data_IF_888840912498
#
_entry.id   IF_888840912498
#
_cell.length_a   1.000
_cell.length_b   1.000
_cell.length_c   1.000
_cell.angle_alpha   90.00
_cell.angle_beta   90.00
_cell.angle_gamma   90.00
#
_symmetry.space_group_name_H-M   'P 1'
#
loop_
_entity.id
_entity.type
_entity.pdbx_description
1 polymer ?
#
# COMPACT_ATOMS: atom_id res chain seq x y z
N UNK A 1 -24.19 -12.14 -31.51
CA UNK A 1 -22.96 -11.19 -31.66
C UNK A 1 -21.69 -10.55 -30.69
N UNK A 2 -21.06 -11.75 -30.88
CA UNK A 2 -19.94 -11.95 -29.49
C UNK A 2 -18.63 -10.84 -29.71
N UNK A 3 -18.56 -9.74 -29.30
CA UNK A 3 -17.66 -8.43 -29.46
C UNK A 3 -16.63 -9.17 -28.78
N UNK A 4 -15.60 -10.10 -30.05
CA UNK A 4 -14.55 -9.91 -29.81
C UNK A 4 -13.59 -9.00 -29.39
N UNK A 5 -13.26 -9.22 -27.89
CA UNK A 5 -12.10 -8.37 -27.07
C UNK A 5 -10.85 -8.53 -27.91
N UNK A 6 -10.03 -7.26 -28.51
CA UNK A 6 -9.02 -6.95 -29.36
C UNK A 6 -8.14 -7.44 -27.63
N UNK A 7 -7.45 -8.55 -27.08
CA UNK A 7 -6.58 -8.69 -26.52
C UNK A 7 -5.22 -8.12 -26.20
N UNK A 8 -4.75 -6.84 -27.40
CA UNK A 8 -3.68 -6.38 -27.60
C UNK A 8 -3.54 -4.80 -27.46
N UNK A 9 -4.59 -3.78 -27.74
CA UNK A 9 -4.53 -2.52 -28.14
C UNK A 9 -4.33 -1.67 -26.55
N UNK A 10 -3.57 -0.57 -26.20
CA UNK A 10 -3.83 0.36 -25.45
C UNK A 10 -5.27 0.76 -25.03
N UNK A 11 -5.49 0.79 -24.43
CA UNK A 11 -6.97 1.84 -24.07
C UNK A 11 -7.25 3.45 -24.31
N UNK A 12 -7.85 3.72 -24.99
CA UNK A 12 -7.90 5.10 -25.03
C UNK A 12 -8.15 6.02 -23.55
N UNK A 13 -7.70 6.89 -23.53
CA UNK A 13 -7.75 7.79 -21.70
C UNK A 13 -9.32 7.62 -21.40
N UNK A 14 -10.26 7.46 -22.08
CA UNK A 14 -11.34 7.53 -21.46
C UNK A 14 -11.32 6.00 -20.52
N UNK A 15 -11.45 5.38 -21.48
CA UNK A 15 -11.08 3.74 -21.11
C UNK A 15 -10.12 3.22 -19.63
N UNK A 16 -9.10 3.99 -20.20
CA UNK A 16 -7.81 3.68 -19.26
C UNK A 16 -8.44 4.09 -17.83
N UNK A 17 -8.93 5.04 -17.49
CA UNK A 17 -9.50 6.16 -16.45
C UNK A 17 -10.51 5.32 -15.81
N UNK A 18 -11.24 3.99 -16.43
CA UNK A 18 -12.62 3.45 -16.02
C UNK A 18 -11.78 2.40 -15.28
N UNK A 19 -10.69 1.69 -15.38
CA UNK A 19 -9.87 0.74 -15.06
C UNK A 19 -9.52 1.35 -13.21
N UNK A 20 -9.11 2.47 -12.95
CA UNK A 20 -9.54 2.86 -11.58
C UNK A 20 -10.05 3.10 -10.65
N UNK A 21 -10.43 3.27 -9.69
CA UNK A 21 -11.25 3.80 -8.78
C UNK A 21 -10.83 4.37 -7.39
N UNK A 22 -11.14 5.40 -7.34
CA UNK A 22 -10.69 6.44 -6.09
C UNK A 22 -10.80 5.86 -4.71
N UNK A 23 -10.00 6.03 -3.73
CA UNK A 23 -10.13 5.50 -2.49
C UNK A 23 -9.61 7.05 -1.28
N UNK A 24 -9.58 8.18 -2.03
CA UNK A 24 -9.74 9.59 -0.93
C UNK A 24 -8.46 9.69 -1.52
N UNK A 25 -8.18 10.96 -0.54
CA UNK A 25 -8.51 11.95 0.52
C UNK A 25 -9.09 13.31 -0.90
N UNK A 26 -8.74 12.67 -1.47
CA UNK A 26 -9.39 14.14 -2.46
C UNK A 26 -9.81 13.91 -4.12
N UNK A 27 -9.77 15.12 -4.63
CA UNK A 27 -10.62 14.66 -5.95
C UNK A 27 -9.88 14.51 -7.26
N UNK A 28 -8.63 14.70 -7.16
CA UNK A 28 -7.87 15.20 -8.47
C UNK A 28 -8.47 13.89 -9.59
N UNK A 29 -8.03 12.03 -9.00
CA UNK A 29 -8.31 11.49 -10.15
C UNK A 29 -9.60 11.51 -10.46
N UNK A 30 -11.09 11.52 -9.96
CA UNK A 30 -12.15 12.10 -10.16
C UNK A 30 -11.82 13.25 -11.23
N UNK A 31 -11.38 14.79 -10.86
CA UNK A 31 -11.57 15.46 -11.91
C UNK A 31 -10.26 14.94 -13.46
N UNK A 32 -9.53 14.25 -13.09
CA UNK A 32 -9.14 13.11 -14.48
C UNK A 32 -9.76 12.58 -14.88
N UNK A 33 -10.69 11.71 -14.56
CA UNK A 33 -11.63 11.13 -14.93
C UNK A 33 -12.17 11.77 -16.08
N UNK A 34 -12.77 12.67 -15.24
CA UNK A 34 -13.99 14.11 -15.79
C UNK A 34 -13.40 14.42 -16.96
N UNK A 35 -12.13 14.90 -17.19
CA UNK A 35 -11.44 15.43 -18.06
C UNK A 35 -11.10 15.10 -19.26
N UNK A 36 -10.79 13.50 -19.15
CA UNK A 36 -10.89 12.49 -20.48
C UNK A 36 -12.70 12.08 -20.75
N UNK A 37 -13.55 12.60 -20.45
CA UNK A 37 -15.05 12.26 -20.26
C UNK A 37 -15.39 11.06 -19.90
N UNK A 38 -14.87 10.60 -18.70
CA UNK A 38 -14.97 9.62 -18.03
C UNK A 38 -16.18 9.93 -16.58
N UNK A 39 -17.21 9.58 -16.48
CA UNK A 39 -18.08 10.21 -15.09
C UNK A 39 -18.07 8.52 -14.65
N UNK A 40 -17.40 7.68 -13.70
CA UNK A 40 -17.62 6.58 -12.71
C UNK A 40 -18.13 6.80 -11.81
N UNK A 41 -18.94 6.09 -11.15
CA UNK A 41 -19.51 6.02 -9.77
C UNK A 41 -18.38 5.51 -8.80
N UNK A 42 -18.70 6.15 -7.95
CA UNK A 42 -17.42 6.14 -6.19
C UNK A 42 -17.81 6.89 -5.34
N UNK A 43 -17.91 5.86 -4.64
CA UNK A 43 -17.75 6.45 -2.87
C UNK A 43 -16.82 7.94 -2.54
N UNK A 44 -15.60 7.27 -3.32
CA UNK A 44 -14.37 8.54 -2.64
C UNK A 44 -14.04 9.23 -3.59
N UNK A 45 -14.81 9.30 -4.96
CA UNK A 45 -14.39 9.84 -6.16
C UNK A 45 -14.27 11.40 -6.10
N UNK A 46 -14.70 12.16 -4.87
CA UNK A 46 -15.18 13.66 -4.84
C UNK A 46 -14.62 13.56 -3.59
N UNK A 47 -14.93 12.99 -2.72
CA UNK A 47 -14.59 13.41 -1.13
C UNK A 47 -13.51 13.60 -0.35
N UNK A 48 -13.55 14.11 0.79
CA UNK A 48 -12.25 14.50 1.48
C UNK A 48 -13.12 13.12 2.58
N UNK A 49 -11.94 12.26 2.23
CA UNK A 49 -12.36 11.00 3.06
C UNK A 49 -10.70 10.85 3.65
N UNK A 50 -10.43 11.24 5.34
CA UNK A 50 -9.08 10.74 5.47
C UNK A 50 -8.45 9.49 5.97
N UNK A 51 -7.44 9.16 5.79
CA UNK A 51 -7.17 7.57 6.09
C UNK A 51 -7.74 6.94 7.32
N UNK A 52 -6.83 7.79 8.20
CA UNK A 52 -7.85 7.35 9.39
C UNK A 52 -9.00 6.63 9.68
N UNK A 53 -10.09 7.74 8.80
CA UNK A 53 -11.42 7.71 8.65
C UNK A 53 -11.99 6.58 7.65
N UNK A 54 -10.89 6.60 6.55
CA UNK A 54 -11.48 5.51 5.78
C UNK A 54 -11.18 3.94 6.21
N UNK A 55 -10.05 4.01 7.04
CA UNK A 55 -9.65 2.11 7.63
C UNK A 55 -10.67 1.89 8.37
N UNK A 56 -11.16 3.20 9.17
CA UNK A 56 -12.57 2.79 10.17
C UNK A 56 -13.96 2.25 9.84
N UNK A 57 -14.08 3.09 8.48
CA UNK A 57 -15.41 2.81 7.68
C UNK A 57 -15.58 1.56 7.15
N UNK A 58 -13.94 1.15 6.08
CA UNK A 58 -13.69 -0.30 5.66
C UNK A 58 -13.55 -1.36 6.83
N UNK A 59 -12.92 -0.98 7.84
CA UNK A 59 -13.46 -2.06 9.19
C UNK A 59 -14.73 -2.53 9.33
N UNK A 60 -15.62 -1.19 9.53
CA UNK A 60 -17.08 -1.66 10.22
C UNK A 60 -17.40 -1.79 8.83
N UNK A 61 -17.40 -2.84 7.70
CA UNK A 61 -17.79 -2.81 6.01
C UNK A 61 -18.96 -1.80 5.75
N UNK A 62 -18.60 -0.31 6.05
CA UNK A 62 -19.34 0.73 5.92
C UNK A 62 -20.56 0.71 6.30
N UNK A 63 -20.57 -0.30 7.57
CA UNK A 63 -22.32 -0.11 8.72
C UNK A 63 -22.69 0.76 8.87
N UNK A 64 -23.87 1.34 8.78
CA UNK A 64 -24.71 2.36 8.96
C UNK A 64 -24.10 3.79 8.39
N UNK A 65 -23.23 3.88 7.26
CA UNK A 65 -22.93 5.08 6.37
C UNK A 65 -24.37 5.80 5.92
N UNK A 66 -25.29 5.18 5.43
CA UNK A 66 -26.14 5.77 4.79
C UNK A 66 -27.57 5.79 5.86
N UNK A 67 -27.49 5.81 7.20
CA UNK A 67 -28.56 5.81 8.31
C UNK A 67 -28.33 7.22 7.87
N UNK A 68 -29.59 7.93 7.66
CA UNK A 68 -30.47 9.11 7.72
C UNK A 68 -29.79 9.73 8.73
N UNK A 69 -29.65 9.57 10.20
CA UNK A 69 -29.16 10.10 11.09
C UNK A 69 -27.92 10.59 10.88
N UNK A 70 -26.93 9.96 10.08
CA UNK A 70 -25.85 10.22 10.17
C UNK A 70 -25.27 10.76 8.88
N UNK A 71 -26.10 10.89 7.99
CA UNK A 71 -26.12 12.02 6.74
C UNK A 71 -26.53 13.58 6.92
N UNK A 72 -25.84 14.41 6.36
CA UNK A 72 -26.07 15.69 6.73
C UNK A 72 -26.03 16.45 5.74
N UNK A 73 -27.22 17.69 5.71
CA UNK A 73 -26.75 18.78 4.40
C UNK A 73 -26.38 19.70 4.89
N UNK A 74 -25.17 20.53 4.81
CA UNK A 74 -24.05 21.45 5.63
C UNK A 74 -24.45 22.92 4.63
N UNK A 75 -25.08 23.72 4.32
CA UNK A 75 -24.60 24.78 3.48
C UNK A 75 -23.30 24.86 3.89
N UNK A 76 -22.33 25.73 2.63
CA UNK A 76 -21.02 26.54 2.78
C UNK A 76 -20.92 26.43 1.44
N UNK A 77 -19.99 27.54 1.33
CA UNK A 77 -19.83 28.52 0.24
C UNK A 77 -20.75 28.75 -0.84
N UNK A 78 -22.52 28.82 -0.77
CA UNK A 78 -23.14 29.36 -1.75
C UNK A 78 -23.90 27.58 -2.15
N UNK A 79 -22.98 26.57 -1.45
CA UNK A 79 -23.81 25.02 -2.28
C UNK A 79 -23.92 24.19 -0.84
N UNK A 80 -24.86 23.39 -0.93
CA UNK A 80 -24.76 22.07 -0.16
C UNK A 80 -23.62 21.11 -0.03
N UNK A 81 -22.79 20.97 0.76
CA UNK A 81 -21.76 19.95 1.18
C UNK A 81 -22.83 18.76 2.03
N UNK A 82 -22.04 17.44 1.78
CA UNK A 82 -22.96 15.82 2.22
C UNK A 82 -22.33 16.03 3.71
N UNK A 83 -21.73 15.75 4.59
CA UNK A 83 -21.32 15.21 6.06
C UNK A 83 -21.82 13.70 6.16
N UNK A 84 -20.83 12.97 5.93
CA UNK A 84 -21.34 11.79 6.71
C UNK A 84 -20.41 11.83 8.04
N UNK A 85 -21.30 11.79 8.72
CA UNK A 85 -21.01 12.19 10.74
C UNK A 85 -20.21 10.55 11.41
N UNK A 86 -20.89 9.96 10.78
CA UNK A 86 -20.20 8.44 11.22
C UNK A 86 -18.69 7.83 11.13
N UNK A 87 -18.64 8.56 9.83
CA UNK A 87 -17.39 8.32 9.69
C UNK A 87 -16.47 9.25 9.11
N UNK A 88 -16.99 10.87 9.59
CA UNK A 88 -16.52 12.12 9.55
C UNK A 88 -15.71 12.22 7.77
N UNK A 89 -16.70 11.75 6.56
CA UNK A 89 -16.26 12.26 5.56
C UNK A 89 -17.18 12.88 4.54
N UNK A 90 -17.01 14.00 3.78
CA UNK A 90 -17.34 15.04 3.27
C UNK A 90 -17.26 15.53 2.07
N UNK A 91 -18.47 15.43 0.80
CA UNK A 91 -18.22 15.53 -0.42
C UNK A 91 -19.21 16.84 -0.79
N UNK A 92 -19.19 16.87 -1.90
CA UNK A 92 -20.15 18.28 -2.86
C UNK A 92 -21.24 17.48 -2.82
N UNK A 93 -22.23 18.30 -2.91
CA UNK A 93 -23.57 17.85 -3.02
C UNK A 93 -24.21 18.64 -4.62
N UNK A 94 -23.08 19.02 -5.47
CA UNK A 94 -22.96 19.99 -6.32
C UNK A 94 -24.82 20.25 -6.82
N UNK A 95 -25.46 20.93 -5.79
CA UNK A 95 -26.33 21.76 -5.60
C UNK A 95 -26.37 22.75 -5.25
N UNK A 96 -26.65 24.00 -5.68
CA UNK A 96 -26.70 25.35 -5.27
C UNK A 96 -28.20 25.47 -4.41
N UNK A 97 -27.47 26.17 -2.97
CA UNK A 97 -28.57 26.81 -1.90
C UNK A 97 -30.19 27.42 -2.83
N UNK A 98 -31.23 26.88 -2.32
CA UNK A 98 -31.99 27.14 -3.01
C UNK A 98 -32.88 26.08 -4.37
N UNK A 99 -31.83 25.89 -4.91
CA UNK A 99 -32.32 24.88 -6.44
C UNK A 99 -32.36 23.82 -6.36
N UNK A 100 -32.59 22.89 -4.82
CA UNK A 100 -33.44 21.81 -4.57
C UNK A 100 -34.39 22.01 -2.73
N UNK A 101 -35.22 21.04 -3.37
CA UNK A 101 -35.67 20.82 -1.91
C UNK A 101 -35.00 19.91 -0.61
N UNK A 102 -34.30 20.42 0.67
CA UNK A 102 -33.40 19.86 1.27
C UNK A 102 -33.56 18.43 1.76
N UNK A 103 -35.53 18.23 2.26
CA UNK A 103 -35.75 16.92 2.11
C UNK A 103 -35.58 15.94 1.36
N UNK A 104 -35.93 16.33 0.01
CA UNK A 104 -35.65 15.36 -1.07
C UNK A 104 -34.10 15.18 -1.49
N UNK A 105 -33.37 16.28 -1.15
CA UNK A 105 -32.14 16.04 -1.27
C UNK A 105 -31.52 14.83 -0.52
N UNK A 106 -31.61 15.30 1.21
CA UNK A 106 -31.19 14.55 1.68
C UNK A 106 -31.50 13.24 1.84
N UNK A 107 -32.88 12.69 1.33
CA UNK A 107 -33.28 11.33 0.86
C UNK A 107 -32.58 10.89 -0.05
N UNK A 108 -32.31 11.50 -0.93
CA UNK A 108 -31.31 11.59 -1.65
C UNK A 108 -30.06 11.01 -2.34
N UNK A 109 -29.06 11.53 -0.89
CA UNK A 109 -27.97 11.24 -0.51
C UNK A 109 -28.16 10.16 0.10
N UNK A 110 -28.78 9.81 1.12
CA UNK A 110 -28.82 8.50 2.04
C UNK A 110 -29.10 7.76 1.11
N UNK A 111 -29.63 7.61 0.04
CA UNK A 111 -29.80 6.35 -0.94
C UNK A 111 -28.69 6.50 -1.91
N UNK A 112 -27.88 7.19 -2.31
CA UNK A 112 -27.16 7.53 -3.16
C UNK A 112 -25.33 6.65 -2.32
N UNK A 113 -25.43 7.40 -0.98
CA UNK A 113 -23.76 7.28 -0.29
C UNK A 113 -24.31 5.20 0.05
N UNK A 114 -25.49 4.66 0.38
CA UNK A 114 -25.99 3.17 0.66
C UNK A 114 -25.18 2.34 -0.42
N UNK A 115 -26.10 2.66 -1.88
CA UNK A 115 -25.21 2.21 -2.79
C UNK A 115 -23.88 2.47 -3.09
N UNK A 116 -23.03 3.27 -3.22
CA UNK A 116 -21.81 3.84 -3.44
C UNK A 116 -20.96 2.96 -2.48
N UNK A 117 -21.23 3.07 -1.32
CA UNK A 117 -20.38 1.68 -0.20
C UNK A 117 -20.57 0.42 -0.58
N UNK A 118 -22.33 -0.10 -1.17
CA UNK A 118 -22.39 -1.42 -1.63
C UNK A 118 -21.46 -1.87 -2.48
N UNK A 119 -21.32 -0.95 -3.37
CA UNK A 119 -21.04 -0.88 -4.92
C UNK A 119 -19.16 -0.80 -4.85
N UNK A 120 -18.54 0.06 -3.35
CA UNK A 120 -16.92 -0.55 -3.58
C UNK A 120 -16.85 -1.22 -2.84
N UNK A 121 -17.50 -1.52 -1.76
CA UNK A 121 -17.21 -3.49 -0.94
C UNK A 121 -17.03 -4.64 -2.08
N UNK A 122 -17.73 -4.25 -2.81
CA UNK A 122 -18.27 -5.23 -3.91
C UNK A 122 -16.86 -5.05 -4.82
N UNK A 123 -16.24 -4.18 -5.43
CA UNK A 123 -15.36 -3.63 -6.63
C UNK A 123 -13.78 -4.16 -5.55
N UNK A 124 -13.53 -4.16 -4.39
CA UNK A 124 -13.14 -4.34 -3.30
C UNK A 124 -12.78 -5.89 -3.29
N UNK A 125 -13.50 -6.93 -3.30
CA UNK A 125 -14.04 -7.99 -3.59
C UNK A 125 -13.75 -8.73 -5.37
N UNK A 126 -14.15 -7.72 -5.53
CA UNK A 126 -13.68 -8.74 -7.33
C UNK A 126 -12.55 -8.26 -7.41
N UNK A 127 -11.45 -7.28 -7.44
CA UNK A 127 -10.51 -6.74 -7.49
C UNK A 127 -10.16 -6.77 -8.87
N UNK A 128 -11.07 -6.31 -9.55
CA UNK A 128 -10.72 -5.71 -11.32
C UNK A 128 -10.58 -4.69 -11.78
N UNK A 129 -10.09 -3.72 -9.90
CA UNK A 129 -9.40 -2.65 -11.10
C UNK A 129 -8.35 -2.36 -10.23
N UNK A 130 -8.06 -0.97 -10.13
CA UNK A 130 -6.72 -0.75 -9.85
C UNK A 130 -7.30 0.37 -8.76
N UNK A 131 -7.05 0.20 -7.34
CA UNK A 131 -7.40 1.44 -6.26
C UNK A 131 -6.56 2.42 -6.53
N UNK A 132 -6.94 3.35 -6.61
CA UNK A 132 -5.88 4.71 -6.38
C UNK A 132 -6.09 5.81 -5.07
N UNK A 133 -5.04 5.91 -4.24
CA UNK A 133 -4.99 6.70 -3.10
C UNK A 133 -4.19 7.38 -3.12
N UNK A 134 -4.60 8.90 -2.80
CA UNK A 134 -3.74 10.15 -3.16
C UNK A 134 -4.51 11.13 -1.74
N UNK A 135 -3.52 11.32 -0.47
CA UNK A 135 -3.91 12.26 0.53
C UNK A 135 -3.09 13.35 0.27
N UNK A 136 -3.65 14.36 1.08
CA UNK A 136 -3.23 15.65 1.39
C UNK A 136 -2.22 16.09 2.19
N UNK A 137 -2.06 15.20 3.28
CA UNK A 137 -1.38 15.45 4.17
C UNK A 137 -0.06 14.37 4.20
N UNK A 138 1.28 14.22 4.58
CA UNK A 138 2.28 13.43 4.52
C UNK A 138 1.83 12.05 5.13
N UNK A 139 2.03 10.82 4.32
CA UNK A 139 1.81 9.92 4.98
C UNK A 139 2.87 9.16 5.41
N UNK A 140 2.61 8.76 6.50
CA UNK A 140 3.65 8.04 7.27
C UNK A 140 3.68 6.75 6.69
N UNK A 141 5.41 5.68 6.74
CA UNK A 141 5.37 4.34 6.03
C UNK A 141 4.18 3.82 6.60
N UNK A 142 3.61 3.13 8.01
CA UNK A 142 2.90 2.47 8.67
C UNK A 142 1.36 3.05 8.11
N UNK A 143 1.03 4.46 7.96
CA UNK A 143 0.01 4.29 7.47
C UNK A 143 0.29 3.82 5.70
N UNK A 144 0.64 3.78 5.10
CA UNK A 144 0.52 2.96 3.71
C UNK A 144 0.16 1.23 3.99
N UNK A 145 0.90 0.90 4.56
CA UNK A 145 1.27 -0.50 5.42
C UNK A 145 -0.28 -0.92 5.60
N UNK A 146 -0.75 -0.18 6.90
CA UNK A 146 -2.57 -0.38 7.35
C UNK A 146 -3.41 -0.35 6.04
N UNK A 147 -3.16 0.63 5.30
CA UNK A 147 -4.43 0.80 4.23
C UNK A 147 -4.16 -0.63 3.47
N UNK A 148 -2.92 -1.33 2.87
CA UNK A 148 -2.32 -2.12 2.30
C UNK A 148 -3.19 -3.15 2.97
N UNK A 149 -2.89 -3.09 4.39
CA UNK A 149 -3.34 -5.11 5.10
C UNK A 149 -5.24 -4.94 5.73
N UNK A 150 -5.47 -3.45 5.27
CA UNK A 150 -7.00 -3.37 5.53
C UNK A 150 -7.50 -4.10 3.88
N UNK A 151 -6.95 -3.73 2.41
CA UNK A 151 -7.64 -3.99 1.39
C UNK A 151 -7.38 -5.13 1.35
N UNK A 152 -6.47 -6.03 1.75
CA UNK A 152 -6.10 -7.88 1.67
C UNK A 152 -7.07 -8.59 2.63
N UNK A 153 -7.98 -7.76 3.15
CA UNK A 153 -9.63 -8.61 4.33
C UNK A 153 -10.25 -8.57 2.67
N UNK A 154 -10.39 -7.74 1.72
CA UNK A 154 -11.36 -7.65 1.08
C UNK A 154 -11.24 -8.28 0.02
N UNK A 155 -9.74 -8.81 -0.45
CA UNK A 155 -9.27 -9.55 -1.96
C UNK A 155 -7.48 -8.99 -2.48
N UNK A 156 -7.45 -10.13 -3.31
CA UNK A 156 -6.39 -9.18 -3.93
C UNK A 156 -6.07 -8.23 -4.42
N UNK A 157 -6.52 -6.94 -3.98
CA UNK A 157 -6.35 -5.68 -4.38
C UNK A 157 -5.58 -5.13 -4.54
N UNK A 158 -5.21 -4.72 -5.60
CA UNK A 158 -4.05 -3.66 -6.71
C UNK A 158 -3.96 -1.82 -5.68
N UNK A 159 -3.61 -1.83 -5.01
CA UNK A 159 -3.26 -0.14 -4.39
C UNK A 159 -2.47 0.43 -5.06
N UNK A 160 -2.55 1.54 -6.12
CA UNK A 160 -1.27 2.74 -6.80
C UNK A 160 -1.58 3.61 -5.38
N UNK A 161 -0.48 3.92 -4.84
CA UNK A 161 -0.45 5.10 -4.29
C UNK A 161 0.62 6.45 -5.05
N UNK A 162 -0.28 7.60 -5.10
CA UNK A 162 0.01 8.91 -5.89
C UNK A 162 1.08 9.74 -4.90
N UNK A 163 1.89 10.27 -5.08
CA UNK A 163 3.16 11.21 -4.84
C UNK A 163 3.53 12.03 -6.27
N UNK A 164 4.30 12.97 -5.96
CA UNK A 164 5.06 14.35 -6.42
C UNK A 164 6.27 13.68 -6.90
N UNK A 165 6.66 13.49 -7.82
CA UNK A 165 7.83 13.60 -8.55
C UNK A 165 9.11 13.98 -7.64
N UNK A 166 10.17 13.03 -7.73
CA UNK A 166 11.52 13.64 -6.75
C UNK A 166 12.69 13.48 -7.28
N UNK A 167 13.70 13.61 -7.13
CA UNK A 167 15.01 12.89 -7.48
C UNK A 167 15.05 11.70 -7.26
N UNK A 168 15.26 11.26 -8.37
CA UNK A 168 15.26 9.37 -8.49
C UNK A 168 14.06 8.70 -8.85
N UNK A 169 12.22 9.78 -9.20
CA UNK A 169 11.54 9.16 -9.28
C UNK A 169 10.63 10.51 -10.25
N UNK A 170 10.77 10.24 -11.87
CA UNK A 170 10.45 11.03 -12.36
C UNK A 170 8.59 11.00 -12.67
N UNK A 171 8.03 12.23 -13.24
CA UNK A 171 6.86 12.34 -13.51
C UNK A 171 6.80 11.36 -14.19
N UNK A 172 5.05 10.47 -14.60
CA UNK A 172 4.84 9.48 -15.00
C UNK A 172 5.40 8.27 -14.84
N UNK A 173 6.07 8.19 -13.55
CA UNK A 173 6.58 6.80 -13.68
C UNK A 173 5.99 6.14 -12.87
N UNK A 174 6.00 4.78 -12.61
CA UNK A 174 5.56 3.83 -11.49
C UNK A 174 6.37 2.63 -11.34
N UNK A 175 6.98 2.97 -10.12
CA UNK A 175 7.17 1.64 -9.04
C UNK A 175 6.60 0.71 -8.31
N UNK A 176 6.80 -0.80 -8.34
CA UNK A 176 6.54 -1.61 -7.71
C UNK A 176 6.91 -1.83 -6.55
N UNK A 177 6.42 -1.46 -5.46
CA UNK A 177 6.85 -1.71 -4.00
C UNK A 177 6.50 -3.20 -3.20
N UNK A 178 5.61 -3.80 -3.52
CA UNK A 178 4.98 -5.33 -3.26
C UNK A 178 4.24 -5.64 -4.47
N UNK A 179 3.77 -6.88 -4.00
CA UNK A 179 2.95 -7.93 -5.66
C UNK A 179 1.66 -6.99 -5.92
N UNK A 180 1.10 -6.32 -4.76
CA UNK A 180 -0.56 -5.77 -5.14
C UNK A 180 -0.06 -3.62 -4.57
N UNK A 181 0.87 -3.68 -4.35
CA UNK A 181 1.02 -2.11 -4.02
C UNK A 181 1.95 -1.51 -4.99
N UNK A 182 1.56 -0.36 -5.77
CA UNK A 182 2.36 0.40 -6.56
C UNK A 182 2.13 1.70 -6.22
N UNK A 183 3.58 2.54 -6.57
CA UNK A 183 3.60 3.78 -6.21
C UNK A 183 3.86 4.77 -7.44
N UNK A 184 3.05 5.53 -7.73
CA UNK A 184 2.96 6.42 -9.04
C UNK A 184 3.64 7.88 -8.72
N UNK A 185 4.33 8.33 -9.85
CA UNK A 185 4.81 9.91 -9.28
C UNK A 185 3.68 10.53 -10.70
N UNK A 186 3.35 11.72 -10.08
CA UNK A 186 2.97 12.78 -10.95
C UNK A 186 3.90 14.16 -10.23
N UNK A 187 3.90 14.63 -11.82
CA UNK A 187 4.97 16.65 -11.37
C UNK A 187 5.11 17.13 -10.56
N UNK A 188 3.55 17.48 -10.03
CA UNK A 188 3.06 17.90 -9.25
C UNK A 188 1.65 17.51 -8.62
N UNK A 189 1.08 17.75 -7.45
CA UNK A 189 0.16 17.13 -7.24
C UNK A 189 -1.05 18.60 -6.66
N UNK A 190 -1.99 18.88 -7.10
CA UNK A 190 -2.80 20.15 -7.68
C UNK A 190 -2.94 20.55 -5.66
N UNK A 191 -2.91 22.15 -5.90
CA UNK A 191 -3.10 22.68 -4.13
C UNK A 191 -4.34 22.34 -3.55
N UNK A 192 -4.46 22.15 -2.48
CA UNK A 192 -5.87 21.82 -2.04
C UNK A 192 -7.08 22.64 -2.51
N UNK A 193 -6.31 23.84 -2.36
CA UNK A 193 -7.85 25.56 -2.53
C UNK A 193 -7.99 25.27 -4.26
N UNK A 194 -6.83 24.60 -4.65
CA UNK A 194 -7.00 24.76 -6.43
C UNK A 194 -7.13 23.50 -7.25
N UNK A 195 -7.60 22.67 -6.67
CA UNK A 195 -7.69 21.14 -7.40
C UNK A 195 -7.86 21.02 -8.57
N UNK A 196 -8.88 22.07 -9.40
CA UNK A 196 -9.05 22.00 -10.28
C UNK A 196 -7.23 22.08 -11.60
N UNK A 197 -6.82 22.72 -10.91
CA UNK A 197 -5.56 23.04 -11.34
C UNK A 197 -4.70 21.67 -11.52
N UNK A 198 -4.85 20.50 -12.27
CA UNK A 198 -4.36 19.30 -12.30
C UNK A 198 -3.18 19.33 -13.54
N UNK A 199 -1.96 18.79 -13.22
CA UNK A 199 -1.12 17.99 -14.26
C UNK A 199 -1.79 16.88 -15.22
N UNK A 200 -2.42 16.88 -16.13
CA UNK A 200 -3.24 16.05 -16.31
C UNK A 200 -2.34 15.48 -16.91
N UNK A 201 -1.14 15.43 -18.12
CA UNK A 201 -0.21 14.95 -18.52
C UNK A 201 0.33 13.71 -17.82
N UNK A 202 0.86 13.86 -16.77
CA UNK A 202 1.60 13.52 -15.91
C UNK A 202 0.81 12.24 -15.12
N UNK A 203 -0.47 13.03 -15.02
CA UNK A 203 -1.18 11.90 -14.40
C UNK A 203 -1.86 10.72 -14.90
N UNK A 204 -1.80 10.98 -16.66
CA UNK A 204 -2.50 10.50 -17.61
C UNK A 204 -1.19 9.28 -18.23
N UNK A 205 0.04 9.12 -17.83
CA UNK A 205 1.24 9.18 -18.17
C UNK A 205 1.36 7.82 -16.96
N UNK A 206 1.15 8.45 -15.62
CA UNK A 206 1.48 7.28 -14.64
C UNK A 206 0.55 6.60 -14.92
N UNK A 207 -0.95 6.28 -14.67
CA UNK A 207 -2.04 5.40 -15.00
C UNK A 207 -1.74 4.84 -15.58
N UNK A 208 -1.52 5.14 -17.01
CA UNK A 208 -1.56 4.07 -18.55
C UNK A 208 -0.23 3.16 -18.09
N UNK A 209 1.07 3.79 -17.52
CA UNK A 209 2.36 3.48 -16.88
C UNK A 209 1.46 1.97 -15.90
N UNK A 210 0.79 2.56 -14.49
CA UNK A 210 0.43 1.33 -13.94
C UNK A 210 -0.63 0.13 -14.11
N UNK A 211 -1.22 0.61 -15.31
CA UNK A 211 -2.05 0.02 -16.01
C UNK A 211 -1.37 -1.40 -16.53
N UNK A 212 -0.16 -0.83 -17.01
CA UNK A 212 0.30 -1.81 -17.93
C UNK A 212 1.11 -2.59 -17.51
N UNK A 213 1.62 -1.95 -16.00
CA UNK A 213 2.18 -3.55 -14.76
C UNK A 213 0.85 -4.36 -14.21
N UNK A 214 0.00 -3.88 -14.14
CA UNK A 214 -1.55 -4.41 -14.11
C UNK A 214 -1.65 -5.24 -14.62
N UNK A 215 -1.84 -5.19 -15.98
CA UNK A 215 -2.53 -6.26 -16.83
C UNK A 215 -1.15 -7.26 -17.22
N UNK A 216 0.19 -7.06 -17.04
CA UNK A 216 1.42 -7.70 -17.19
C UNK A 216 1.33 -8.87 -16.18
N UNK A 217 0.55 -8.87 -15.19
CA UNK A 217 0.15 -9.64 -14.39
C UNK A 217 -1.14 -10.57 -14.83
N UNK A 218 -0.58 -11.45 -15.38
CA UNK A 218 -2.01 -12.44 -15.18
C UNK A 218 -2.23 -12.78 -13.77
N UNK A 219 -4.23 -12.91 -13.90
CA UNK A 219 -4.47 -12.76 -12.57
C UNK A 219 -4.40 -14.11 -12.54
N UNK A 220 -4.06 -14.61 -11.26
CA UNK A 220 -4.26 -15.82 -10.55
C UNK A 220 -5.61 -16.25 -10.38
N UNK A 221 -6.27 -16.39 -11.48
CA UNK A 221 -8.07 -16.79 -11.67
C UNK A 221 -7.59 -17.61 -12.91
N UNK A 222 -8.10 -18.88 -12.49
CA UNK A 222 -8.31 -19.91 -13.91
C UNK A 222 -6.79 -20.74 -13.50
N UNK A 223 -6.02 -21.30 -12.78
CA UNK A 223 -5.24 -22.42 -12.43
C UNK A 223 -6.18 -23.63 -12.59
N UNK A 224 -6.34 -24.07 -13.99
CA UNK A 224 -7.02 -25.51 -14.39
C UNK A 224 -5.29 -26.41 -13.37
N UNK A 225 -5.67 -27.12 -11.95
CA UNK A 225 -4.75 -27.31 -11.86
C UNK A 225 -4.52 -28.97 -12.48
N UNK A 226 -3.76 -29.01 -12.92
CA UNK A 226 -2.90 -30.13 -13.40
C UNK A 226 -2.74 -30.97 -12.02
N UNK A 227 -3.23 -31.60 -11.41
CA UNK A 227 -2.46 -33.17 -10.60
C UNK A 227 -1.11 -33.55 -11.04
N UNK A 228 0.14 -32.42 -11.09
CA UNK A 228 1.05 -33.19 -11.19
C UNK A 228 1.74 -32.92 -9.70
N UNK A 229 2.89 -34.28 -9.47
CA UNK A 229 3.48 -34.02 -8.39
C UNK A 229 4.28 -32.94 -7.40
N UNK A 230 3.60 -32.70 -6.59
CA UNK A 230 4.43 -30.92 -5.59
C UNK A 230 5.83 -30.59 -6.45
N UNK A 231 6.03 -29.90 -7.12
CA UNK A 231 7.30 -29.06 -7.29
C UNK A 231 6.78 -28.36 -5.96
N UNK A 232 8.39 -29.18 -5.05
CA UNK A 232 8.83 -28.34 -4.13
C UNK A 232 9.02 -26.85 -3.94
N UNK A 233 8.16 -25.72 -3.67
CA UNK A 233 8.28 -24.10 -3.79
C UNK A 233 8.92 -24.31 -2.85
N UNK A 234 10.29 -23.76 -3.05
CA UNK A 234 11.61 -23.30 -2.60
C UNK A 234 11.31 -22.17 -1.69
N UNK A 235 11.40 -22.61 -0.69
CA UNK A 235 10.93 -21.28 0.22
C UNK A 235 11.93 -21.66 1.64
N UNK A 236 12.21 -21.03 2.47
CA UNK A 236 12.65 -20.59 3.82
C UNK A 236 11.74 -19.79 4.52
N UNK A 237 11.69 -20.25 5.92
CA UNK A 237 10.87 -19.17 6.57
C UNK A 237 10.93 -19.18 7.90
N UNK A 238 11.55 -18.18 8.18
CA UNK A 238 12.55 -18.13 9.98
C UNK A 238 11.34 -17.17 10.99
N UNK A 239 10.84 -18.13 11.70
CA UNK A 239 10.41 -17.12 12.87
C UNK A 239 11.42 -16.88 14.19
N UNK A 240 11.16 -15.67 14.09
CA UNK A 240 12.17 -14.95 15.40
C UNK A 240 11.41 -15.10 16.74
N UNK A 241 12.24 -15.19 17.58
CA UNK A 241 11.05 -14.78 19.21
C UNK A 241 12.18 -15.87 20.29
N UNK A 242 11.69 -16.88 21.50
CA UNK A 242 11.84 -17.28 21.98
C UNK A 242 11.46 -19.17 21.76
N UNK A 243 10.40 -18.74 21.23
CA UNK A 243 9.60 -19.91 20.16
C UNK A 243 9.88 -20.73 19.23
N UNK A 244 10.35 -19.29 18.19
CA UNK A 244 10.81 -19.74 16.76
C UNK A 244 11.86 -20.64 16.47
N UNK A 245 12.05 -20.35 14.99
CA UNK A 245 13.15 -21.81 14.78
C UNK A 245 14.50 -20.56 14.10
N UNK A 246 14.65 -19.74 14.40
CA UNK A 246 15.71 -18.54 14.28
C UNK A 246 17.19 -19.28 14.47
N UNK A 247 17.07 -19.14 15.83
CA UNK A 247 18.60 -19.73 16.40
C UNK A 247 19.27 -20.70 15.70
N UNK A 248 18.99 -21.63 15.07
CA UNK A 248 19.78 -22.65 14.30
C UNK A 248 20.64 -21.49 12.92
N UNK A 249 19.78 -20.28 12.44
CA UNK A 249 20.17 -19.81 11.69
C UNK A 249 20.63 -18.16 11.75
N UNK A 250 20.59 -17.72 12.98
CA UNK A 250 20.81 -16.37 13.41
C UNK A 250 22.88 -16.63 13.52
N UNK A 251 23.86 -15.52 13.04
CA UNK A 251 24.79 -15.53 13.04
C UNK A 251 25.11 -14.22 14.09
N UNK A 252 25.78 -13.07 14.04
CA UNK A 252 26.37 -12.05 14.59
C UNK A 252 25.10 -10.80 14.64
N UNK A 253 25.23 -10.38 15.39
CA UNK A 253 24.25 -8.92 15.92
C UNK A 253 22.79 -9.38 16.48
N UNK A 254 22.94 -9.99 17.17
CA UNK A 254 21.51 -10.46 17.41
C UNK A 254 20.90 -10.78 19.01
N UNK A 255 20.13 -10.05 19.74
CA UNK A 255 19.99 -10.65 21.09
C UNK A 255 19.22 -11.70 21.07
N UNK A 256 19.20 -12.44 22.65
CA UNK A 256 18.51 -13.25 23.28
C UNK A 256 16.51 -12.93 22.42
N UNK A 257 16.07 -14.49 21.62
CA UNK A 257 14.51 -14.45 21.52
C UNK A 257 13.76 -14.47 22.69
N UNK A 258 12.76 -13.01 22.29
CA UNK A 258 11.79 -12.23 23.25
C UNK A 258 10.11 -12.86 22.59
N UNK A 259 9.54 -12.23 23.59
CA UNK A 259 7.87 -13.28 22.85
C UNK A 259 7.56 -12.87 21.35
N UNK A 260 7.48 -13.50 20.87
CA UNK A 260 7.54 -13.70 19.04
C UNK A 260 8.39 -12.48 18.01
N UNK A 261 9.63 -12.16 18.43
CA UNK A 261 10.67 -11.33 17.87
C UNK A 261 12.04 -11.34 18.31
N UNK A 262 12.72 -11.35 17.76
CA UNK A 262 14.48 -11.22 18.34
C UNK A 262 14.55 -9.68 17.68
N UNK A 263 15.57 -8.74 18.87
CA UNK A 263 16.60 -7.73 18.28
C UNK A 263 17.26 -7.84 17.54
N UNK A 264 17.96 -7.26 17.03
CA UNK A 264 19.11 -6.53 15.87
C UNK A 264 19.65 -5.78 16.96
N UNK A 265 21.20 -6.02 17.33
CA UNK A 265 22.34 -5.52 18.16
C UNK A 265 23.16 -5.10 17.37
N UNK A 266 23.96 -3.96 17.79
CA UNK A 266 24.64 -3.38 16.95
C UNK A 266 24.74 -2.64 15.96
N UNK A 267 25.26 -2.32 14.88
CA UNK A 267 25.58 -1.76 13.83
C UNK A 267 24.82 -2.63 12.39
N UNK A 268 25.14 -4.33 12.76
CA UNK A 268 25.02 -5.32 11.65
C UNK A 268 24.37 -6.73 12.30
N UNK A 269 23.45 -6.88 11.67
CA UNK A 269 23.35 -8.62 12.07
C UNK A 269 23.51 -9.33 10.87
N UNK A 270 23.50 -10.59 11.02
CA UNK A 270 23.40 -11.66 10.06
C UNK A 270 22.80 -13.02 10.27
N UNK A 271 21.88 -13.61 9.17
CA UNK A 271 21.60 -14.97 9.05
C UNK A 271 21.85 -15.71 8.02
N UNK A 272 22.06 -16.95 8.18
CA UNK A 272 22.57 -17.90 7.29
C UNK A 272 21.81 -18.75 7.02
N UNK A 273 21.45 -19.00 5.50
CA UNK A 273 20.09 -20.06 5.30
C UNK A 273 20.53 -20.93 4.34
N UNK A 274 20.16 -22.39 4.84
CA UNK A 274 19.79 -23.44 3.41
C UNK A 274 18.91 -23.29 2.66
N UNK A 275 18.84 -22.91 1.55
CA UNK A 275 17.67 -22.10 0.46
C UNK A 275 17.86 -23.06 -0.99
N UNK A 276 16.33 -24.00 -0.72
CA UNK A 276 16.78 -24.46 -2.08
C UNK A 276 16.96 -24.33 -3.65
N UNK A 277 17.45 -24.59 -4.27
CA UNK A 277 17.77 -23.67 -6.18
C UNK A 277 16.27 -23.90 -6.64
N UNK A 278 16.25 -22.86 -7.04
CA UNK A 278 14.98 -22.79 -7.88
C UNK A 278 15.23 -22.29 -9.62
N UNK A 279 14.05 -22.14 -9.85
CA UNK A 279 14.53 -21.93 -11.81
C UNK A 279 14.49 -20.45 -11.97
N UNK A 280 13.50 -19.13 -11.17
CA UNK A 280 13.33 -17.99 -11.01
C UNK A 280 14.09 -17.43 -10.22
N UNK A 281 13.86 -16.20 -9.90
CA UNK A 281 14.60 -14.70 -8.68
C UNK A 281 13.76 -15.19 -7.09
N UNK A 282 14.19 -14.93 -6.34
CA UNK A 282 13.74 -14.87 -5.21
C UNK A 282 12.98 -13.59 -4.35
N UNK A 283 11.99 -13.94 -3.49
CA UNK A 283 11.75 -12.53 -3.18
C UNK A 283 11.85 -12.94 -1.45
N UNK A 284 12.57 -11.61 -0.83
CA UNK A 284 12.95 -11.40 0.49
C UNK A 284 11.73 -11.04 1.37
N UNK A 285 11.62 -11.26 2.17
CA UNK A 285 10.77 -10.82 2.89
C UNK A 285 10.88 -10.51 4.62
N UNK A 286 10.29 -9.91 5.17
CA UNK A 286 10.94 -9.75 6.95
C UNK A 286 9.54 -8.42 7.34
N UNK A 287 8.94 -9.31 8.49
CA UNK A 287 8.51 -8.55 9.40
C UNK A 287 9.71 -7.92 10.44
N UNK A 288 8.96 -6.47 10.72
CA UNK A 288 10.28 -5.92 11.21
C UNK A 288 9.68 -4.39 12.14
N UNK A 289 9.83 -4.72 13.15
CA UNK A 289 10.07 -3.40 13.95
C UNK A 289 11.10 -2.39 14.37
N UNK A 290 11.17 -1.18 13.51
CA UNK A 290 12.34 -0.73 13.78
C UNK A 290 12.01 0.27 15.02
N UNK A 291 13.59 0.50 15.79
CA UNK A 291 13.61 1.03 16.88
C UNK A 291 13.90 2.14 17.13
N UNK A 292 12.78 3.15 17.01
CA UNK A 292 12.36 4.76 17.24
C UNK A 292 11.93 5.42 18.59
N UNK A 293 12.85 6.60 18.46
CA UNK A 293 12.34 7.12 19.65
C UNK A 293 11.62 8.56 19.50
N UNK A 294 10.98 9.14 19.39
CA UNK A 294 10.56 10.40 18.63
C UNK A 294 11.28 11.71 19.47
N UNK A 295 11.56 12.50 18.56
CA UNK A 295 12.34 13.77 18.94
C UNK A 295 14.04 13.05 19.09
N UNK A 296 14.46 12.12 19.28
CA UNK A 296 15.80 11.43 19.63
C UNK A 296 16.24 10.51 18.24
N UNK A 297 15.83 9.58 18.18
CA UNK A 297 15.82 8.94 17.15
C UNK A 297 15.01 8.02 16.11
N UNK A 298 14.26 9.45 15.21
CA UNK A 298 13.10 9.46 14.55
C UNK A 298 13.18 8.54 13.57
N UNK A 299 13.58 7.76 12.98
CA UNK A 299 13.89 6.73 11.92
C UNK A 299 15.19 5.28 12.13
N UNK A 300 14.67 4.45 11.51
CA UNK A 300 16.38 3.52 11.11
C UNK A 300 16.33 3.04 9.62
N UNK A 301 17.19 2.67 9.39
CA UNK A 301 17.64 2.60 7.72
C UNK A 301 17.73 1.22 8.13
N UNK A 302 18.08 0.38 6.52
CA UNK A 302 18.22 -1.07 6.83
C UNK A 302 19.22 -0.82 5.69
N UNK A 303 20.23 -1.32 4.96
CA UNK A 303 20.82 -2.07 3.87
C UNK A 303 21.45 -3.47 3.92
N UNK A 304 20.58 -4.33 2.43
CA UNK A 304 20.49 -5.39 2.93
C UNK A 304 21.64 -6.05 1.50
N UNK A 305 22.70 -6.96 2.38
CA UNK A 305 23.17 -7.46 1.57
C UNK A 305 23.17 -9.61 0.99
N UNK A 306 23.49 -9.64 0.10
CA UNK A 306 23.07 -11.38 -0.06
C UNK A 306 24.40 -11.92 -0.50
N UNK A 307 24.77 -12.89 0.28
CA UNK A 307 26.53 -13.04 -0.02
C UNK A 307 27.40 -12.71 -0.53
N UNK A 308 27.51 -11.32 0.32
CA UNK A 308 27.95 -10.25 -0.22
C UNK A 308 27.77 -9.00 -0.99
N UNK A 309 26.72 -9.10 -1.84
CA UNK A 309 26.25 -8.48 -2.88
C UNK A 309 25.19 -7.70 -2.60
N UNK A 310 25.44 -6.04 -2.55
CA UNK A 310 24.06 -4.99 -2.08
C UNK A 310 22.45 -5.52 -3.07
N UNK A 311 21.65 -5.76 -2.14
CA UNK A 311 20.96 -6.16 -3.27
C UNK A 311 19.36 -5.14 -2.66
N UNK A 312 19.44 -4.21 -1.39
CA UNK A 312 18.51 -3.20 -1.19
C UNK A 312 18.92 -2.67 0.08
N UNK A 313 18.25 -1.31 0.02
CA UNK A 313 18.37 -0.27 0.84
C UNK A 313 17.44 0.10 1.61
N UNK A 314 16.40 0.12 2.73
CA UNK A 314 15.51 0.96 3.12
C UNK A 314 15.87 2.03 4.21
N UNK A 315 15.11 3.58 3.26
CA UNK A 315 16.08 4.62 4.11
C UNK A 315 14.66 5.80 4.30
N UNK A 316 13.61 5.69 5.28
CA UNK A 316 13.98 5.11 6.60
C UNK A 316 12.90 3.62 5.99
N UNK A 317 13.48 2.55 7.08
CA UNK A 317 13.00 1.60 7.24
C UNK A 317 11.54 2.00 8.20
N UNK A 318 10.89 1.10 7.05
CA UNK A 318 9.04 1.00 7.71
C UNK A 318 8.88 0.16 8.78
N UNK A 319 8.00 0.06 9.69
CA UNK A 319 7.73 -0.90 10.36
C UNK A 319 6.34 -1.88 9.82
N UNK A 320 6.45 -3.23 9.79
CA UNK A 320 5.97 -4.12 9.33
C UNK A 320 6.58 -4.63 8.42
N UNK A 321 5.53 -5.57 7.26
CA UNK A 321 6.34 -6.44 6.49
C UNK A 321 6.75 -5.58 5.34
N UNK A 322 8.31 -5.76 5.49
CA UNK A 322 8.68 -5.48 3.64
C UNK A 322 9.25 -6.36 3.05
N UNK A 323 9.45 -6.14 1.95
CA UNK A 323 10.16 -7.05 0.84
C UNK A 323 10.33 -6.52 -0.37
N UNK A 324 11.61 -7.51 -1.37
CA UNK A 324 12.23 -6.62 -2.44
C UNK A 324 12.70 -8.28 -3.21
N UNK A 325 12.99 -8.12 -4.56
CA UNK A 325 13.02 -9.54 -5.59
C UNK A 325 14.69 -9.63 -5.24
N UNK A 326 15.53 -10.65 -4.91
CA UNK A 326 17.00 -11.13 -4.73
C UNK A 326 16.71 -12.07 -6.48
N UNK A 327 18.01 -11.37 -6.96
CA UNK A 327 18.62 -12.34 -8.18
C UNK A 327 18.94 -13.84 -7.97
N UNK A 328 18.16 -14.70 -8.40
CA UNK A 328 18.58 -16.38 -8.60
C UNK A 328 20.06 -16.52 -8.12
N UNK A 329 21.12 -16.11 -9.50
CA UNK A 329 22.03 -16.35 -9.60
C UNK A 329 23.19 -15.62 -8.37
N UNK A 330 22.35 -14.49 -7.78
CA UNK A 330 23.06 -13.98 -6.46
C UNK A 330 22.90 -14.99 -5.31
N UNK A 331 21.05 -15.19 -4.88
CA UNK A 331 20.91 -16.56 -3.95
C UNK A 331 21.83 -17.80 -3.97
N UNK A 332 21.57 -18.36 -5.14
CA UNK A 332 22.15 -20.00 -5.45
C UNK A 332 23.88 -19.58 -5.78
N UNK A 333 25.03 -18.84 -5.59
CA UNK A 333 25.96 -18.44 -5.48
C UNK A 333 26.23 -19.19 -4.60
N UNK A 334 26.19 -19.59 -3.85
CA UNK A 334 26.77 -20.56 -2.53
C UNK A 334 25.94 -21.90 -2.25
N UNK A 335 26.10 -22.43 -1.68
CA UNK A 335 25.26 -23.83 -0.86
C UNK A 335 24.18 -23.06 0.21
N UNK A 336 24.91 -22.07 0.63
CA UNK A 336 24.48 -21.35 2.12
C UNK A 336 24.07 -20.24 1.47
N UNK A 337 23.11 -19.43 1.72
CA UNK A 337 22.46 -17.70 1.70
C UNK A 337 23.34 -17.36 2.63
N UNK A 338 23.90 -15.95 2.82
CA UNK A 338 24.26 -15.38 3.62
C UNK A 338 23.77 -14.10 4.00
N UNK A 339 22.63 -13.27 4.55
CA UNK A 339 21.76 -12.16 4.04
C UNK A 339 22.88 -11.36 5.40
N UNK A 340 23.55 -10.21 5.09
CA UNK A 340 23.81 -9.36 6.14
C UNK A 340 22.72 -8.06 6.15
N UNK A 341 22.85 -7.47 7.04
CA UNK A 341 21.89 -6.60 7.25
C UNK A 341 22.66 -5.30 8.22
N UNK A 342 22.77 -4.13 7.45
CA UNK A 342 23.76 -2.99 8.31
C UNK A 342 21.97 -2.35 8.73
N UNK A 343 22.57 -1.98 10.13
CA UNK A 343 21.65 -0.59 10.74
C UNK A 343 22.45 0.31 11.39
N UNK A 344 23.06 1.47 10.78
CA UNK A 344 24.16 2.20 11.75
C UNK A 344 23.32 2.75 12.82
N UNK A 345 22.14 2.88 13.04
CA UNK A 345 21.53 3.74 14.33
C UNK A 345 21.06 3.09 14.91
N UNK A 346 21.57 1.42 15.70
CA UNK A 346 21.58 1.11 17.00
C UNK A 346 21.80 2.08 18.22
N UNK A 347 20.86 2.11 19.21
CA UNK A 347 20.89 3.00 19.91
C UNK A 347 20.70 2.05 21.38
N UNK A 348 20.79 2.55 22.89
CA UNK A 348 20.35 1.85 23.71
C UNK A 348 19.02 2.64 24.83
N UNK A 349 18.06 2.19 24.86
CA UNK A 349 16.77 2.59 25.72
C UNK A 349 17.37 3.13 27.00
N UNK A 350 18.28 3.01 27.64
CA UNK A 350 18.90 3.70 28.94
C UNK A 350 19.56 5.10 27.98
N UNK A 351 20.32 5.22 27.22
CA UNK A 351 20.67 6.20 26.37
C UNK A 351 19.88 6.97 26.19
N UNK A 352 18.89 6.55 25.24
CA UNK A 352 17.84 7.43 25.03
C UNK A 352 16.47 7.70 25.93
N UNK A 353 16.40 7.63 26.60
CA UNK A 353 14.47 7.30 27.30
C UNK A 353 14.98 6.63 28.51
N UNK A 354 16.69 6.51 29.49
CA UNK A 354 16.04 6.14 30.63
C UNK A 354 15.86 4.86 31.30
N UNK A 355 15.48 4.40 30.54
CA UNK A 355 15.17 2.85 30.96
C UNK A 355 16.17 1.77 30.89
N UNK A 356 15.94 0.81 32.12
CA UNK A 356 17.22 -0.07 31.80
C UNK A 356 17.68 -1.06 31.10
N UNK A 357 17.48 -0.53 29.76
CA UNK A 357 18.02 -1.61 28.96
C UNK A 357 19.24 -1.13 28.14
N UNK A 358 20.52 -1.63 28.72
CA UNK A 358 21.60 -1.28 27.79
C UNK A 358 22.27 -1.78 26.32
N UNK A 359 21.26 -2.76 26.24
CA UNK A 359 21.56 -3.03 24.60
C UNK A 359 21.30 -1.86 23.67
N UNK A 360 22.18 -1.99 22.24
CA UNK A 360 21.69 -1.26 21.43
C UNK A 360 20.82 -1.72 20.48
N UNK A 361 19.62 -1.28 20.88
CA UNK A 361 18.90 -2.11 19.51
C UNK A 361 18.86 -1.22 18.13
N UNK A 362 18.13 -2.11 17.27
CA UNK A 362 17.78 -1.53 15.86
C UNK A 362 16.78 -1.67 15.42
N UNK A 363 16.65 -3.04 14.97
CA UNK A 363 15.26 -3.56 14.28
C UNK A 363 14.43 -5.23 14.86
N UNK A 364 13.42 -4.73 15.30
CA UNK A 364 12.79 -6.78 15.74
C UNK A 364 12.70 -6.93 14.53
N UNK A 365 13.03 -8.35 14.23
CA UNK A 365 12.28 -8.89 13.70
C UNK A 365 11.54 -10.03 14.23
N UNK A 366 10.37 -10.37 13.69
CA UNK A 366 9.15 -11.59 13.86
C UNK A 366 9.60 -12.65 12.42
N UNK A 367 9.45 -11.91 11.78
CA UNK A 367 9.62 -13.11 10.29
C UNK A 367 10.40 -12.38 9.25
N UNK A 368 11.29 -13.93 8.61
CA UNK A 368 12.10 -13.47 7.60
C UNK A 368 11.61 -14.37 7.07
N UNK A 369 11.67 -14.31 5.24
CA UNK A 369 10.79 -15.52 4.77
C UNK A 369 11.72 -15.18 3.43
N UNK A 370 12.48 -16.46 2.56
CA UNK A 370 13.02 -15.90 1.24
C UNK A 370 12.39 -17.08 0.02
N UNK A 371 11.58 -16.64 -1.14
CA UNK A 371 10.74 -18.01 -1.06
C UNK A 371 11.20 -17.80 -2.77
N UNK A 372 11.14 -18.79 -3.69
CA UNK A 372 11.38 -18.61 -5.38
C UNK A 372 9.50 -17.50 -5.48
N UNK A 373 9.77 -16.49 -6.61
CA UNK A 373 8.61 -15.97 -7.49
C UNK A 373 8.33 -16.74 -8.31
#
# INVERSE_FOLDING_TARGET
MSASHDDGAEPGDRELVLEFESLGDNCELGLVQRRVGAEPLGLFRFAGAPLRHMLRAMDAGFEGIDDPAHVRLQPENGEYMVKLTKFDFIYHADVKLGEADPVNLHKSHVRTVGFLARKLAEDLRLAEKIFVFRQNEPLLAGDLLDLQQMLTRFGPVTLLWVREACPGHMAGTVDLMAPNLMVGHVRRLAHRQNVPDLDIESWLAMLRRAWRIWRQRKPLTEIEVPIEPAATNASVDVAFGADGNAVGMIRAGWSGGENGFTWSIGAQSSICLAVPAAADDYWLEMDVIPYVVPGKLPAQTLAVSVNGISVHRFDPLPRGVVGFSVPKNIVQARDQVEILMDHPFAASPRDLVGENDERKLAIAFRRLSLRCV
#
